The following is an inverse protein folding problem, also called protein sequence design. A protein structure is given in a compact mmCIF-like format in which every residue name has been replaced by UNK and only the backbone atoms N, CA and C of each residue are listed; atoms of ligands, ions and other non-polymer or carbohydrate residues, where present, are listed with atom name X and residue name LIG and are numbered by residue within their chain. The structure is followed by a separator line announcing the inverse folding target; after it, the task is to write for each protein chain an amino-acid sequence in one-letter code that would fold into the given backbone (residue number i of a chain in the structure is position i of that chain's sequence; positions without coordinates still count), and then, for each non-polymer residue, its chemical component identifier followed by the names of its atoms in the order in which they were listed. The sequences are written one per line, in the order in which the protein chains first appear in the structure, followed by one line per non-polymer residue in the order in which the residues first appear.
data_IF_032514418269
#
_entry.id   IF_032514418269
#
_cell.length_a   1.000
_cell.length_b   1.000
_cell.length_c   1.000
_cell.angle_alpha   90.00
_cell.angle_beta   90.00
_cell.angle_gamma   90.00
#
_symmetry.space_group_name_H-M   'P 1'
#
loop_
_entity.id
_entity.type
_entity.pdbx_description
1 polymer ?
#
# COMPACT_ATOMS: atom_id res chain seq x y z
N UNK A 1 7.45 26.58 -11.09
CA UNK A 1 6.25 26.49 -10.33
C UNK A 1 5.27 25.24 -11.21
N UNK A 2 5.15 24.46 -10.50
CA UNK A 2 3.68 23.60 -10.95
C UNK A 2 2.80 24.27 -10.59
N UNK A 3 1.73 24.19 -11.61
CA UNK A 3 0.47 25.22 -11.77
C UNK A 3 0.04 23.55 -10.61
N UNK A 4 -1.12 24.85 -9.67
CA UNK A 4 -2.15 24.06 -8.89
C UNK A 4 -3.07 23.11 -9.70
N UNK A 5 -3.69 22.07 -9.16
CA UNK A 5 -4.63 21.65 -9.97
C UNK A 5 -5.66 21.68 -9.07
N UNK A 6 -6.86 22.59 -9.97
CA UNK A 6 -7.84 22.96 -9.85
C UNK A 6 -9.23 22.16 -9.99
N UNK A 7 -9.85 21.38 -8.61
CA UNK A 7 -10.97 20.79 -8.65
C UNK A 7 -12.13 22.05 -8.18
N UNK A 8 -13.24 22.28 -9.20
CA UNK A 8 -14.59 22.78 -8.20
C UNK A 8 -15.46 22.00 -7.95
N UNK A 9 -16.04 22.55 -7.06
CA UNK A 9 -16.72 21.52 -5.97
C UNK A 9 -17.77 22.40 -5.95
N UNK A 10 -19.61 22.01 -5.73
CA UNK A 10 -20.52 22.01 -5.86
C UNK A 10 -20.63 22.65 -4.45
N UNK A 11 -20.98 23.68 -3.35
CA UNK A 11 -21.73 24.10 -1.82
C UNK A 11 -22.68 22.10 -1.66
N UNK A 12 -22.66 21.69 -0.46
CA UNK A 12 -23.19 20.82 0.11
C UNK A 12 -24.38 21.67 0.94
N UNK A 13 -25.70 21.41 -0.09
CA UNK A 13 -26.63 22.39 0.71
C UNK A 13 -27.97 21.42 0.38
N UNK A 14 -28.08 20.96 2.38
CA UNK A 14 -29.16 20.02 2.18
C UNK A 14 -29.71 20.66 3.80
N UNK A 15 -30.07 21.96 3.98
CA UNK A 15 -31.09 22.61 4.85
C UNK A 15 -29.81 23.15 5.65
N UNK A 16 -30.80 24.09 6.54
CA UNK A 16 -30.21 25.23 7.54
C UNK A 16 -29.38 24.62 8.19
N UNK A 17 -28.11 24.82 8.64
CA UNK A 17 -27.33 24.38 9.26
C UNK A 17 -25.50 24.66 8.76
N UNK A 18 -24.41 24.78 9.66
CA UNK A 18 -22.81 24.20 9.11
C UNK A 18 -22.89 22.97 8.68
N UNK A 19 -22.94 23.00 7.31
CA UNK A 19 -22.14 21.78 6.57
C UNK A 19 -21.35 21.78 6.68
N UNK A 20 -20.53 20.15 7.08
CA UNK A 20 -19.69 19.72 6.81
C UNK A 20 -19.19 18.68 5.19
N UNK A 21 -18.54 19.12 4.48
CA UNK A 21 -18.41 18.58 2.83
C UNK A 21 -17.03 18.26 3.16
N UNK A 22 -17.27 16.90 2.49
CA UNK A 22 -16.01 15.82 2.43
C UNK A 22 -15.94 15.68 1.18
N UNK A 23 -14.45 16.14 0.40
CA UNK A 23 -14.56 15.71 -1.18
C UNK A 23 -13.36 15.14 -1.35
N UNK A 24 -13.02 13.58 -1.67
CA UNK A 24 -12.17 12.94 -1.48
C UNK A 24 -10.91 13.41 -3.04
N UNK A 25 -9.66 13.71 -2.96
CA UNK A 25 -8.51 13.85 -3.84
C UNK A 25 -8.39 12.89 -4.22
N UNK A 26 -8.28 12.64 -5.65
CA UNK A 26 -7.75 11.38 -6.36
C UNK A 26 -6.35 11.71 -7.73
N UNK A 27 -5.26 10.79 -7.91
CA UNK A 27 -4.41 11.25 -8.43
C UNK A 27 -3.22 11.74 -7.89
N UNK A 28 -3.25 11.55 -6.43
CA UNK A 28 -2.39 11.82 -5.60
C UNK A 28 -1.16 10.69 -5.43
N UNK A 29 0.28 11.27 -5.87
CA UNK A 29 1.11 10.17 -5.62
C UNK A 29 1.70 9.52 -4.20
N UNK A 30 1.93 8.85 -3.65
CA UNK A 30 1.74 8.01 -2.77
C UNK A 30 3.43 8.41 -1.62
N UNK A 31 3.51 8.58 -0.43
CA UNK A 31 4.45 9.51 0.52
C UNK A 31 4.92 10.62 0.08
N UNK A 32 3.78 11.53 -0.75
CA UNK A 32 4.28 12.88 -0.92
C UNK A 32 3.73 13.75 -0.59
N UNK A 33 4.16 14.77 0.29
CA UNK A 33 3.37 16.02 0.68
C UNK A 33 2.63 16.59 0.07
N UNK A 34 1.62 17.23 0.20
CA UNK A 34 0.80 18.02 -0.80
C UNK A 34 0.27 19.13 0.36
N UNK A 35 -0.03 20.35 -0.77
CA UNK A 35 -0.53 21.62 0.33
C UNK A 35 -2.08 22.36 -0.10
N UNK A 36 -2.89 22.16 0.35
CA UNK A 36 -4.43 22.42 -0.10
C UNK A 36 -4.68 24.02 0.47
N UNK A 37 -5.46 24.21 -0.38
CA UNK A 37 -6.40 25.58 0.09
C UNK A 37 -7.70 25.25 -0.39
N UNK A 38 -8.61 25.82 0.14
CA UNK A 38 -9.85 26.46 -0.50
C UNK A 38 -9.89 27.84 -0.69
N UNK A 39 -10.84 28.28 -1.60
CA UNK A 39 -11.37 29.47 -1.77
C UNK A 39 -13.39 29.45 -2.55
N UNK A 40 -14.02 30.67 -1.73
CA UNK A 40 -14.89 31.07 -2.10
C UNK A 40 -15.13 31.02 -4.04
N UNK A 41 -16.22 30.40 -4.78
CA UNK A 41 -16.28 31.10 -6.26
C UNK A 41 -18.00 31.21 -5.85
N UNK A 42 -18.35 32.54 -6.41
CA UNK A 42 -19.47 33.20 -7.06
C UNK A 42 -19.37 33.68 -9.02
N UNK A 43 -20.83 33.64 -8.92
CA UNK A 43 -21.00 34.33 -10.53
C UNK A 43 -19.97 35.64 -10.39
N UNK A 44 -20.12 36.59 -9.34
CA UNK A 44 -19.15 37.76 -9.43
C UNK A 44 -17.81 37.69 -9.42
N UNK A 45 -17.03 36.64 -8.82
CA UNK A 45 -15.90 36.34 -8.86
C UNK A 45 -15.57 34.96 -8.04
N UNK A 46 -14.15 35.16 -7.63
CA UNK A 46 -13.39 34.07 -7.10
C UNK A 46 -13.10 35.21 -5.51
N UNK A 47 -13.24 34.66 -4.02
CA UNK A 47 -12.76 34.94 -2.92
C UNK A 47 -11.14 34.89 -2.29
N UNK A 48 -10.93 35.18 -1.71
CA UNK A 48 -9.74 34.87 -0.98
C UNK A 48 -9.23 33.71 -0.55
N UNK A 49 -7.95 33.42 -0.84
CA UNK A 49 -7.61 32.00 -0.65
C UNK A 49 -7.61 31.62 1.17
N UNK A 50 -7.78 30.15 1.64
CA UNK A 50 -8.04 29.61 3.05
C UNK A 50 -6.57 29.73 3.55
N UNK A 51 -6.46 29.92 4.75
CA UNK A 51 -4.70 29.24 4.78
C UNK A 51 -4.68 27.98 4.47
N UNK A 52 -3.32 27.37 4.15
CA UNK A 52 -2.53 26.26 3.24
C UNK A 52 -2.65 25.35 4.83
N UNK A 53 -3.12 23.86 4.21
CA UNK A 53 -2.47 22.97 5.13
C UNK A 53 -1.94 21.86 3.97
N UNK A 54 -0.62 21.53 5.09
CA UNK A 54 -0.35 20.30 4.17
C UNK A 54 -0.68 19.12 4.81
N UNK A 55 -0.68 18.30 3.94
CA UNK A 55 -0.42 16.73 4.01
C UNK A 55 0.12 15.50 3.44
N UNK A 56 0.52 14.47 3.64
CA UNK A 56 1.49 13.95 3.40
C UNK A 56 0.64 12.26 3.16
N UNK A 57 0.62 11.93 1.97
CA UNK A 57 -0.40 10.75 1.27
C UNK A 57 0.56 9.73 1.71
N UNK A 58 0.26 8.71 2.48
CA UNK A 58 0.49 7.58 2.96
C UNK A 58 1.41 6.56 1.41
N UNK A 59 2.71 6.24 1.84
CA UNK A 59 3.23 5.12 1.22
C UNK A 59 3.06 3.74 1.51
N UNK A 60 1.88 3.45 2.60
CA UNK A 60 1.59 2.41 2.77
C UNK A 60 1.27 0.73 1.71
N UNK A 61 1.48 0.25 1.63
CA UNK A 61 1.19 -1.33 0.35
C UNK A 61 1.30 -2.33 1.03
N UNK A 62 0.13 -3.10 0.98
CA UNK A 62 -0.80 -3.94 1.27
C UNK A 62 0.66 -5.42 1.08
N UNK A 63 0.83 -6.24 1.82
CA UNK A 63 1.69 -7.30 1.69
C UNK A 63 1.20 -8.22 0.28
N UNK A 64 1.73 -8.40 -0.14
CA UNK A 64 1.69 -9.46 -2.03
C UNK A 64 2.77 -10.35 -2.03
N UNK A 65 2.17 -11.62 -2.28
CA UNK A 65 2.93 -12.36 -2.60
C UNK A 65 3.08 -11.82 -4.61
N UNK A 66 4.49 -11.96 -4.77
CA UNK A 66 4.92 -11.42 -6.30
C UNK A 66 5.47 -13.20 -6.96
N UNK A 67 6.02 -13.99 -6.33
CA UNK A 67 6.53 -14.97 -6.68
C UNK A 67 5.16 -15.95 -7.37
N UNK A 68 5.12 -16.52 -8.80
CA UNK A 68 4.36 -17.71 -9.39
C UNK A 68 4.08 -18.71 -8.61
N UNK A 69 3.12 -19.20 -7.73
CA UNK A 69 3.46 -20.41 -6.89
C UNK A 69 3.71 -21.86 -8.61
N UNK A 70 4.00 -22.98 -7.95
CA UNK A 70 4.50 -24.37 -8.62
C UNK A 70 5.20 -25.15 -8.08
N UNK A 71 5.24 -26.18 -9.04
CA UNK A 71 5.57 -27.15 -8.47
C UNK A 71 6.89 -27.52 -8.73
N UNK A 72 7.89 -27.85 -7.14
CA UNK A 72 9.35 -28.15 -7.43
C UNK A 72 9.27 -29.60 -7.26
N UNK A 73 10.08 -29.96 -8.51
CA UNK A 73 10.63 -31.20 -7.79
C UNK A 73 11.65 -31.41 -8.18
N UNK A 74 12.59 -32.79 -7.25
CA UNK A 74 13.88 -33.02 -6.70
C UNK A 74 14.00 -34.71 -6.66
N UNK A 75 15.31 -34.71 -6.95
CA UNK A 75 15.88 -36.46 -7.00
C UNK A 75 15.39 -36.53 -5.40
N UNK A 76 15.39 -37.95 -5.55
CA UNK A 76 15.21 -38.47 -4.00
C UNK A 76 16.60 -38.14 -3.23
N UNK A 77 16.90 -37.70 -1.68
CA UNK A 77 17.87 -37.17 -1.34
C UNK A 77 18.78 -36.06 -1.65
N UNK A 78 18.39 -35.36 -2.78
CA UNK A 78 18.31 -33.64 -3.35
C UNK A 78 18.07 -33.17 -2.16
N UNK A 79 18.61 -31.67 -2.28
CA UNK A 79 17.88 -30.60 -1.52
C UNK A 79 17.13 -30.08 -2.52
N UNK A 80 15.84 -29.33 -1.96
CA UNK A 80 15.07 -28.01 -2.16
C UNK A 80 15.43 -26.73 -2.22
N UNK A 81 15.31 -25.74 -2.65
CA UNK A 81 15.23 -24.45 -2.40
C UNK A 81 13.52 -23.85 -2.91
N UNK A 82 12.56 -23.59 -1.71
CA UNK A 82 11.51 -23.32 -2.56
C UNK A 82 11.81 -21.28 -2.10
N UNK A 83 11.55 -20.83 -2.80
CA UNK A 83 11.75 -19.25 -2.83
C UNK A 83 10.06 -18.15 -2.70
N UNK A 84 10.13 -17.54 -1.89
CA UNK A 84 8.54 -16.94 -1.36
C UNK A 84 8.90 -15.24 -1.76
N UNK A 85 8.47 -14.61 -3.06
CA UNK A 85 9.02 -13.13 -2.88
C UNK A 85 7.66 -12.58 -2.51
N UNK A 86 7.57 -11.51 -1.70
CA UNK A 86 6.90 -10.53 -1.05
C UNK A 86 6.96 -9.26 -0.66
N UNK A 87 5.87 -8.66 -1.64
CA UNK A 87 6.12 -7.12 -1.64
C UNK A 87 5.33 -6.85 -0.04
N UNK A 88 5.12 -5.25 0.66
CA UNK A 88 4.67 -4.74 0.95
C UNK A 88 5.23 -3.25 1.37
N UNK A 89 4.65 -2.47 1.84
CA UNK A 89 5.11 -1.32 3.02
C UNK A 89 4.48 -1.08 4.20
N UNK A 90 4.34 -1.87 5.31
CA UNK A 90 6.06 -1.92 5.32
C UNK A 90 6.38 -3.12 5.26
N UNK A 91 7.89 -3.49 5.23
CA UNK A 91 8.05 -5.19 4.98
C UNK A 91 7.47 -6.26 5.92
N UNK A 92 7.06 -7.15 5.00
CA UNK A 92 6.16 -8.10 5.62
C UNK A 92 6.89 -8.83 6.18
N UNK A 93 6.64 -9.84 6.74
CA UNK A 93 7.09 -11.26 7.37
C UNK A 93 6.66 -12.93 6.92
N UNK A 94 7.09 -13.46 6.59
CA UNK A 94 7.17 -14.50 6.25
C UNK A 94 7.00 -16.06 7.01
N UNK A 95 5.89 -16.89 6.52
CA UNK A 95 5.69 -18.02 7.43
C UNK A 95 5.63 -19.32 6.24
N UNK A 96 6.48 -20.32 6.54
CA UNK A 96 6.30 -21.58 5.66
C UNK A 96 4.91 -22.40 6.26
N UNK A 97 4.32 -22.92 5.64
CA UNK A 97 3.33 -24.14 5.60
C UNK A 97 3.32 -25.78 5.30
N UNK A 98 3.22 -26.12 6.05
CA UNK A 98 3.27 -27.33 5.32
C UNK A 98 1.79 -28.21 6.12
N UNK A 99 1.07 -29.13 4.71
CA UNK A 99 -0.54 -29.11 5.18
C UNK A 99 -1.42 -28.39 6.22
N UNK A 100 -1.20 -26.85 5.66
CA UNK A 100 -1.79 -26.15 6.15
C UNK A 100 -1.07 -25.40 8.03
N UNK A 101 -0.29 -26.32 8.14
CA UNK A 101 0.51 -26.28 9.20
C UNK A 101 1.91 -25.43 9.47
N UNK A 102 2.47 -24.79 10.47
CA UNK A 102 3.09 -23.78 10.57
C UNK A 102 4.31 -24.62 10.55
N UNK A 103 5.70 -24.60 9.86
CA UNK A 103 6.93 -25.28 9.70
C UNK A 103 7.48 -25.06 10.57
N UNK A 104 7.85 -25.27 11.71
CA UNK A 104 9.56 -25.19 12.26
C UNK A 104 10.39 -25.25 11.78
N UNK A 105 11.58 -24.49 11.77
CA UNK A 105 12.69 -24.49 11.47
C UNK A 105 13.59 -25.88 12.46
N UNK A 106 13.84 -26.87 11.48
CA UNK A 106 14.39 -28.36 12.07
C UNK A 106 14.94 -29.28 10.75
N UNK A 107 15.76 -29.89 10.94
CA UNK A 107 16.50 -30.60 9.95
C UNK A 107 15.30 -32.03 9.34
N UNK A 108 14.70 -31.53 8.36
CA UNK A 108 15.93 -31.21 7.02
C UNK A 108 15.18 -29.89 6.37
N UNK A 109 14.25 -28.95 6.95
CA UNK A 109 13.60 -27.97 7.15
C UNK A 109 14.90 -26.60 7.32
N UNK A 110 15.45 -25.79 6.61
CA UNK A 110 15.97 -24.75 7.21
C UNK A 110 15.66 -23.52 6.09
N UNK A 111 15.49 -22.32 7.05
CA UNK A 111 15.46 -20.91 6.51
C UNK A 111 16.30 -20.26 5.91
N UNK A 112 16.59 -19.75 4.66
CA UNK A 112 17.35 -18.88 3.93
C UNK A 112 16.90 -17.63 3.98
N UNK A 113 16.88 -16.59 3.96
CA UNK A 113 16.18 -15.64 3.71
C UNK A 113 15.12 -15.50 3.59
N UNK A 114 14.64 -15.17 2.44
CA UNK A 114 13.24 -15.85 1.97
C UNK A 114 13.05 -17.16 1.42
N UNK A 115 13.98 -17.93 1.81
CA UNK A 115 13.65 -19.45 1.17
C UNK A 115 13.44 -20.42 2.03
N UNK A 116 12.87 -21.31 1.76
CA UNK A 116 12.48 -22.22 2.61
C UNK A 116 13.33 -23.84 1.60
N UNK A 117 14.69 -24.22 2.72
CA UNK A 117 15.88 -25.24 2.03
C UNK A 117 15.03 -25.84 2.59
N UNK A 118 14.87 -27.29 2.28
CA UNK A 118 15.09 -28.79 2.28
C UNK A 118 16.15 -29.17 1.67
N UNK A 119 16.82 -29.88 2.67
CA UNK A 119 18.07 -30.68 3.18
C UNK A 119 17.79 -32.13 2.89
N UNK A 120 18.47 -32.41 1.50
CA UNK A 120 18.48 -33.82 1.75
C UNK A 120 19.53 -34.64 2.61
N UNK A 121 19.22 -36.10 2.99
CA UNK A 121 20.12 -36.56 3.89
C UNK A 121 21.06 -37.40 2.75
#
# INVERSE_FOLDING_TARGET
SQEPNVTRVNACTDGEGTVECMRPLRGLRAGRTYEAWVRAATNEGEGPPSAVVACQTSALAPARISSFGGIAVGAAGGSLSLRCVVGGVPPPSKRWLRAGNQLHPRPPFHLDGDALLIRGK
#
